data_IF_885356063621
#
_entry.id   IF_885356063621
#
_cell.length_a   1.000
_cell.length_b   1.000
_cell.length_c   1.000
_cell.angle_alpha   90.00
_cell.angle_beta   90.00
_cell.angle_gamma   90.00
#
_symmetry.space_group_name_H-M   'P 1'
#
loop_
_entity.id
_entity.type
_entity.pdbx_description
1 polymer ?
#
# COMPACT_ATOMS: atom_id res chain seq x y z
N UNK A 1 -35.52 20.08 34.48
CA UNK A 1 -35.50 21.13 33.23
C UNK A 1 -35.22 20.79 31.93
N UNK A 2 -34.63 19.38 31.31
CA UNK A 2 -34.28 19.28 30.48
C UNK A 2 -35.63 18.22 29.71
N UNK A 3 -35.97 17.78 30.33
CA UNK A 3 -37.48 17.29 29.99
C UNK A 3 -38.62 18.26 29.15
N UNK A 4 -38.39 19.38 29.60
CA UNK A 4 -39.89 20.20 29.52
C UNK A 4 -39.20 21.34 28.22
N UNK A 5 -38.07 21.39 28.35
CA UNK A 5 -37.36 22.03 26.82
C UNK A 5 -37.08 20.69 25.66
N UNK A 6 -37.24 19.53 25.94
CA UNK A 6 -37.53 18.93 25.46
C UNK A 6 -39.16 18.73 24.66
N UNK A 7 -39.90 18.82 25.30
CA UNK A 7 -41.24 18.62 24.57
C UNK A 7 -41.46 19.95 23.82
N UNK A 8 -41.13 21.24 24.53
CA UNK A 8 -41.34 22.29 23.75
C UNK A 8 -40.68 22.43 22.57
N UNK A 9 -39.37 21.83 22.21
CA UNK A 9 -38.29 21.82 20.86
C UNK A 9 -39.36 21.33 19.54
N UNK A 10 -39.89 19.79 19.95
CA UNK A 10 -40.85 18.47 19.87
C UNK A 10 -42.10 19.58 19.06
N UNK A 11 -42.71 20.54 19.76
CA UNK A 11 -44.07 20.99 19.80
C UNK A 11 -43.64 21.93 18.70
N UNK A 12 -42.26 22.57 18.50
CA UNK A 12 -42.50 23.56 17.99
C UNK A 12 -42.00 22.95 16.05
N UNK A 13 -41.43 21.69 15.86
CA UNK A 13 -41.06 20.62 14.72
C UNK A 13 -42.31 20.46 14.27
N UNK A 14 -43.29 20.05 15.20
CA UNK A 14 -44.70 19.57 14.65
C UNK A 14 -45.71 20.58 13.90
N UNK A 15 -44.97 21.83 14.53
CA UNK A 15 -46.00 22.70 13.56
C UNK A 15 -45.51 23.27 11.78
N UNK A 16 -44.29 22.59 11.70
CA UNK A 16 -43.99 23.09 10.32
C UNK A 16 -44.53 21.99 9.25
N UNK A 17 -45.65 22.15 8.35
CA UNK A 17 -46.25 21.51 7.69
C UNK A 17 -45.44 21.22 6.20
N UNK A 18 -45.02 20.35 6.20
CA UNK A 18 -44.64 19.07 4.70
C UNK A 18 -45.27 17.74 4.61
N UNK A 19 -45.75 17.45 3.75
CA UNK A 19 -46.23 16.06 2.82
C UNK A 19 -44.63 15.19 2.38
N UNK A 20 -45.19 13.91 2.60
CA UNK A 20 -43.56 13.58 2.17
C UNK A 20 -43.93 12.79 1.01
N UNK A 21 -45.02 13.48 -0.04
CA UNK A 21 -45.05 12.93 -0.91
C UNK A 21 -45.42 14.31 -1.97
N UNK A 22 -44.14 14.63 -2.69
CA UNK A 22 -43.73 15.73 -4.15
C UNK A 22 -42.23 14.81 -4.35
N UNK A 23 -42.14 14.04 -5.57
CA UNK A 23 -41.68 13.93 -5.97
C UNK A 23 -40.52 14.62 -6.81
N UNK A 24 -39.20 15.19 -6.18
CA UNK A 24 -38.83 15.59 -6.99
C UNK A 24 -36.80 15.63 -6.50
N UNK A 25 -35.84 14.99 -6.87
CA UNK A 25 -34.67 15.01 -5.90
C UNK A 25 -34.25 16.60 -5.17
N UNK A 26 -34.81 17.25 -5.88
CA UNK A 26 -34.55 18.61 -5.23
C UNK A 26 -34.89 19.16 -3.90
N UNK A 27 -36.45 18.70 -3.40
CA UNK A 27 -37.07 18.41 -2.44
C UNK A 27 -36.63 17.99 -0.79
N UNK A 28 -35.92 16.43 -1.60
CA UNK A 28 -35.24 15.90 -0.27
C UNK A 28 -34.27 16.59 -0.28
N UNK A 29 -33.45 17.02 -0.87
CA UNK A 29 -31.90 18.15 -0.71
C UNK A 29 -32.30 19.46 0.50
N UNK A 30 -33.15 20.12 0.33
CA UNK A 30 -33.96 20.99 0.81
C UNK A 30 -34.14 20.53 2.39
N UNK A 31 -34.97 19.61 2.18
CA UNK A 31 -35.16 19.22 3.60
C UNK A 31 -34.58 18.32 4.37
N UNK A 32 -33.24 18.11 3.73
CA UNK A 32 -31.88 17.68 4.16
C UNK A 32 -31.10 18.52 5.31
N UNK A 33 -31.39 19.33 4.34
CA UNK A 33 -30.86 20.66 4.90
C UNK A 33 -31.64 21.50 6.15
N UNK A 34 -32.68 21.35 6.25
CA UNK A 34 -33.56 22.32 6.77
C UNK A 34 -33.43 21.40 8.42
N UNK A 35 -33.32 19.75 8.27
CA UNK A 35 -33.08 19.25 9.48
C UNK A 35 -31.82 19.07 9.92
N UNK A 36 -30.80 19.32 9.02
CA UNK A 36 -29.26 19.75 9.33
C UNK A 36 -29.25 20.95 10.57
N UNK A 37 -29.87 22.27 10.17
CA UNK A 37 -30.39 23.39 10.79
C UNK A 37 -30.63 23.68 12.52
N UNK A 38 -32.30 22.49 12.27
CA UNK A 38 -33.10 21.96 13.56
C UNK A 38 -31.49 21.51 14.16
N UNK A 39 -31.30 20.07 14.00
CA UNK A 39 -29.79 19.37 14.76
C UNK A 39 -29.10 20.49 15.07
N UNK A 40 -28.49 21.28 14.51
CA UNK A 40 -27.69 22.38 14.57
C UNK A 40 -27.81 22.81 15.94
N UNK A 41 -28.96 23.50 15.92
CA UNK A 41 -29.32 23.84 17.17
C UNK A 41 -29.94 23.43 18.64
N UNK A 42 -30.02 22.39 18.19
CA UNK A 42 -30.40 21.19 19.31
C UNK A 42 -29.09 20.41 19.89
N UNK A 43 -27.98 20.58 19.47
CA UNK A 43 -26.40 19.76 19.51
C UNK A 43 -25.59 20.97 20.53
N UNK A 44 -26.02 22.25 20.55
CA UNK A 44 -25.05 23.78 20.86
C UNK A 44 -25.94 23.33 22.38
N UNK A 45 -27.59 22.95 22.72
CA UNK A 45 -27.97 22.86 23.87
C UNK A 45 -27.91 22.19 25.50
N UNK A 46 -27.62 20.53 24.44
CA UNK A 46 -28.02 19.33 25.28
C UNK A 46 -27.04 18.22 25.22
N UNK A 47 -26.46 18.29 24.33
CA UNK A 47 -25.34 16.74 24.19
C UNK A 47 -24.26 16.80 24.75
N UNK A 48 -23.64 17.47 24.98
CA UNK A 48 -22.25 17.22 25.61
C UNK A 48 -21.78 16.03 26.62
N UNK A 49 -23.35 15.61 27.44
CA UNK A 49 -22.77 15.03 28.02
C UNK A 49 -23.77 13.22 28.06
N UNK A 50 -24.03 13.13 27.00
CA UNK A 50 -25.09 12.19 26.69
C UNK A 50 -24.41 10.85 26.31
N UNK A 51 -24.62 9.62 27.07
CA UNK A 51 -23.37 8.57 26.65
C UNK A 51 -24.11 8.14 25.51
N UNK A 52 -23.58 7.37 24.71
CA UNK A 52 -24.08 6.36 23.64
C UNK A 52 -24.55 5.18 24.63
N UNK A 53 -25.53 4.43 23.97
CA UNK A 53 -26.66 3.82 24.56
C UNK A 53 -26.26 2.46 24.32
N UNK A 54 -26.29 1.53 25.83
CA UNK A 54 -25.75 0.07 25.54
C UNK A 54 -26.19 -0.84 24.02
N UNK A 55 -27.70 -0.63 23.75
CA UNK A 55 -28.53 -1.17 22.78
C UNK A 55 -27.54 -0.82 21.43
N UNK A 56 -27.17 1.25 21.16
CA UNK A 56 -26.33 1.18 20.19
C UNK A 56 -24.93 0.63 19.92
N UNK A 57 -24.41 0.59 21.20
CA UNK A 57 -22.98 -0.05 21.11
C UNK A 57 -23.08 -1.51 20.46
N UNK A 58 -23.97 -2.23 21.26
CA UNK A 58 -24.04 -3.59 20.69
C UNK A 58 -24.69 -3.41 19.14
N UNK A 59 -25.65 -2.81 18.64
CA UNK A 59 -26.02 -3.12 17.08
C UNK A 59 -24.40 -2.20 16.50
N UNK A 60 -23.43 -1.65 16.88
CA UNK A 60 -22.27 -1.11 16.14
C UNK A 60 -21.73 -2.01 16.18
N UNK A 61 -21.81 -2.59 17.62
CA UNK A 61 -20.45 -3.90 17.37
C UNK A 61 -20.79 -5.24 16.79
N UNK A 62 -22.17 -5.42 16.67
CA UNK A 62 -22.52 -6.68 15.84
C UNK A 62 -22.38 -6.28 14.49
N UNK A 63 -22.60 -5.28 13.87
CA UNK A 63 -22.43 -4.78 12.07
C UNK A 63 -20.68 -4.80 12.62
N UNK A 64 -19.96 -4.73 13.18
CA UNK A 64 -18.38 -4.45 13.13
C UNK A 64 -18.14 -5.90 12.95
N UNK A 65 -18.79 -6.95 13.76
CA UNK A 65 -18.57 -8.73 13.52
C UNK A 65 -18.87 -9.57 12.49
N UNK A 66 -19.61 -8.81 12.16
CA UNK A 66 -20.02 -8.86 10.40
C UNK A 66 -19.02 -8.62 9.35
N UNK A 67 -18.29 -7.44 9.72
CA UNK A 67 -17.24 -6.71 9.10
C UNK A 67 -17.84 -5.79 8.16
N UNK A 68 -18.80 -5.06 8.34
CA UNK A 68 -19.14 -3.42 8.16
C UNK A 68 -18.31 -2.56 8.39
N UNK A 69 -17.70 -2.03 7.11
CA UNK A 69 -16.74 -0.99 7.51
C UNK A 69 -16.82 0.24 8.81
N UNK A 70 -16.08 0.53 9.15
CA UNK A 70 -16.29 1.88 10.05
C UNK A 70 -16.78 3.21 9.21
N UNK A 71 -16.54 3.53 8.06
CA UNK A 71 -16.80 4.26 7.00
C UNK A 71 -18.38 3.85 7.01
N UNK A 72 -18.94 3.20 6.71
CA UNK A 72 -20.43 2.57 6.49
C UNK A 72 -21.14 2.85 7.26
N UNK A 73 -20.69 2.42 8.37
CA UNK A 73 -21.46 2.25 9.73
C UNK A 73 -21.31 3.96 10.00
N UNK A 74 -20.71 4.69 9.98
CA UNK A 74 -20.77 5.91 10.29
C UNK A 74 -22.11 6.87 8.87
N UNK A 75 -22.16 6.33 8.05
CA UNK A 75 -22.73 6.58 7.08
C UNK A 75 -23.95 6.17 6.90
N UNK A 76 -24.28 5.03 7.17
CA UNK A 76 -26.00 4.67 7.92
C UNK A 76 -26.58 5.25 8.61
N UNK A 77 -25.31 5.46 9.94
CA UNK A 77 -26.02 6.02 10.75
C UNK A 77 -26.52 7.30 10.60
N UNK A 78 -25.44 8.30 9.77
CA UNK A 78 -25.55 9.70 9.63
C UNK A 78 -27.50 9.54 8.20
N UNK A 79 -27.59 8.60 7.67
CA UNK A 79 -28.29 8.45 6.82
C UNK A 79 -29.69 8.35 7.38
N UNK A 80 -29.91 7.37 8.92
CA UNK A 80 -30.56 6.86 9.60
C UNK A 80 -31.28 7.87 11.00
N UNK A 81 -30.16 9.18 10.91
CA UNK A 81 -30.79 10.14 11.66
C UNK A 81 -32.01 10.75 11.95
N UNK A 82 -32.97 10.57 12.85
CA UNK A 82 -34.16 11.21 13.64
C UNK A 82 -33.94 12.21 15.06
N UNK A 83 -34.73 13.19 14.72
CA UNK A 83 -34.41 14.06 15.62
C UNK A 83 -34.81 13.43 17.27
N UNK A 84 -35.21 12.33 17.60
CA UNK A 84 -35.05 11.38 18.43
C UNK A 84 -33.89 10.33 19.01
N UNK A 85 -32.88 11.02 18.02
CA UNK A 85 -31.72 9.93 18.11
C UNK A 85 -30.21 9.88 19.15
N UNK A 86 -30.70 11.40 19.47
CA UNK A 86 -29.83 11.98 20.74
C UNK A 86 -28.35 11.47 19.96
N UNK A 87 -27.48 11.14 21.37
CA UNK A 87 -26.14 11.09 21.14
C UNK A 87 -25.69 10.11 20.15
N UNK A 88 -26.47 9.15 19.63
CA UNK A 88 -26.14 8.40 18.25
C UNK A 88 -25.67 8.94 16.78
N UNK A 89 -26.16 10.30 16.76
CA UNK A 89 -26.25 11.29 15.52
C UNK A 89 -24.36 11.99 15.85
N UNK A 90 -23.78 12.32 16.86
CA UNK A 90 -22.67 12.39 17.27
C UNK A 90 -21.63 11.37 17.46
N UNK A 91 -22.28 10.22 16.67
CA UNK A 91 -21.25 8.98 16.77
C UNK A 91 -19.62 9.47 15.86
N UNK A 92 -18.64 9.21 16.52
CA UNK A 92 -17.69 9.48 15.78
C UNK A 92 -16.39 8.44 15.73
N UNK A 93 -15.81 8.39 14.85
CA UNK A 93 -14.64 6.92 14.59
C UNK A 93 -14.09 7.12 16.03
N UNK A 94 -13.73 7.81 16.30
CA UNK A 94 -13.59 7.46 18.10
C UNK A 94 -14.46 6.62 19.26
N UNK A 95 -15.76 6.78 18.81
CA UNK A 95 -16.50 6.03 19.59
C UNK A 95 -16.80 4.25 19.20
N UNK A 96 -16.45 4.27 17.67
CA UNK A 96 -16.45 3.04 17.25
C UNK A 96 -15.11 2.18 17.20
N UNK A 97 -13.97 3.01 17.67
CA UNK A 97 -12.44 2.39 18.16
C UNK A 97 -13.26 1.89 19.33
N UNK A 98 -13.59 2.72 20.63
CA UNK A 98 -13.99 2.44 21.71
C UNK A 98 -15.01 1.20 21.98
N UNK A 99 -15.84 1.12 21.00
CA UNK A 99 -16.95 -0.16 20.86
C UNK A 99 -15.97 -1.27 20.25
N UNK A 100 -14.82 -1.37 19.35
CA UNK A 100 -14.00 -2.08 19.09
C UNK A 100 -13.37 -2.95 19.95
N UNK A 101 -13.08 -1.94 21.29
CA UNK A 101 -11.93 -2.31 22.24
C UNK A 101 -12.76 -3.21 23.15
N UNK A 102 -14.12 -2.50 23.60
CA UNK A 102 -14.88 -2.98 24.23
C UNK A 102 -15.63 -4.19 24.69
N UNK A 103 -15.69 -4.51 23.04
CA UNK A 103 -16.80 -5.47 22.50
C UNK A 103 -15.15 -6.57 21.96
N UNK A 104 -14.41 -6.29 22.34
CA UNK A 104 -13.14 -7.25 22.03
C UNK A 104 -13.13 -7.86 20.32
N UNK A 105 -13.18 -6.92 19.19
CA UNK A 105 -13.83 -7.12 17.92
C UNK A 105 -12.76 -8.12 17.74
N UNK A 106 -11.60 -7.59 18.02
CA UNK A 106 -9.88 -8.33 17.37
C UNK A 106 -9.29 -8.83 18.31
N UNK A 107 -10.33 -9.28 19.08
CA UNK A 107 -9.82 -10.41 20.22
C UNK A 107 -8.90 -11.76 19.69
N UNK A 108 -9.62 -12.16 18.69
CA UNK A 108 -8.86 -13.33 17.69
C UNK A 108 -7.34 -12.94 17.34
N UNK A 109 -7.00 -11.83 17.00
CA UNK A 109 -6.04 -11.45 16.18
C UNK A 109 -4.97 -11.12 17.64
N UNK A 110 -5.48 -10.52 18.81
CA UNK A 110 -4.68 -9.39 19.82
C UNK A 110 -4.37 -10.62 20.84
N UNK A 111 -3.54 -11.50 20.62
CA UNK A 111 -3.28 -12.52 21.98
C UNK A 111 -3.06 -12.42 23.27
N UNK A 112 -2.27 -10.88 23.17
CA UNK A 112 -2.40 -10.16 24.47
C UNK A 112 -1.68 -8.42 24.36
N UNK A 113 -1.98 -8.30 25.53
CA UNK A 113 -2.05 -6.68 25.62
C UNK A 113 -0.48 -5.91 25.17
N UNK A 114 0.62 -6.85 25.36
CA UNK A 114 2.02 -6.07 24.52
C UNK A 114 1.96 -6.79 23.75
N UNK A 115 2.19 -5.93 22.47
CA UNK A 115 2.63 -6.56 21.30
C UNK A 115 3.44 -7.41 20.68
N UNK A 116 4.65 -7.11 21.34
CA UNK A 116 5.46 -7.81 21.26
C UNK A 116 5.49 -9.52 21.82
N UNK A 117 4.44 -9.58 22.67
CA UNK A 117 4.34 -10.86 23.40
C UNK A 117 3.14 -11.56 22.42
N UNK A 118 2.22 -10.50 22.02
CA UNK A 118 1.12 -10.79 21.12
C UNK A 118 1.88 -11.49 19.96
N UNK A 119 3.30 -11.00 19.34
CA UNK A 119 3.96 -11.46 18.30
C UNK A 119 4.14 -13.09 18.17
N UNK A 120 4.95 -12.93 19.91
CA UNK A 120 5.61 -14.09 19.73
C UNK A 120 5.05 -15.01 20.21
N UNK A 121 3.62 -15.15 21.09
CA UNK A 121 2.73 -16.25 21.34
C UNK A 121 1.93 -16.60 19.38
N UNK A 122 1.86 -15.98 18.39
CA UNK A 122 1.22 -16.07 17.06
C UNK A 122 2.52 -16.69 16.55
N UNK A 123 3.63 -16.64 16.64
CA UNK A 123 4.80 -16.97 16.10
C UNK A 123 5.15 -19.02 16.29
N UNK A 124 4.80 -18.71 17.93
CA UNK A 124 5.01 -20.32 18.79
C UNK A 124 3.53 -21.18 17.98
N UNK A 125 2.39 -20.40 18.16
CA UNK A 125 1.30 -21.32 17.44
C UNK A 125 1.63 -21.56 15.80
N UNK A 126 2.03 -20.93 15.12
CA UNK A 126 2.27 -20.94 13.55
C UNK A 126 3.44 -22.20 13.51
N UNK A 127 4.43 -22.37 14.87
CA UNK A 127 5.25 -23.21 14.28
C UNK A 127 4.60 -24.62 14.69
N UNK A 128 3.70 -24.53 16.12
CA UNK A 128 3.22 -25.65 16.78
C UNK A 128 2.21 -26.28 15.81
N UNK A 129 1.42 -25.37 15.20
CA UNK A 129 0.09 -26.05 14.20
C UNK A 129 0.76 -26.83 12.77
N UNK A 130 1.88 -26.79 12.20
CA UNK A 130 2.43 -27.37 10.97
C UNK A 130 2.49 -26.76 9.88
N UNK A 131 1.42 -25.57 9.96
CA UNK A 131 1.42 -24.36 9.08
C UNK A 131 2.50 -23.00 8.86
N UNK A 132 3.62 -23.82 9.14
CA UNK A 132 4.61 -23.16 9.44
C UNK A 132 5.24 -22.22 7.94
N UNK A 133 4.49 -20.72 8.18
CA UNK A 133 5.24 -19.40 7.24
C UNK A 133 5.80 -18.86 7.83
N UNK A 134 6.69 -18.99 8.74
CA UNK A 134 7.54 -18.11 8.99
C UNK A 134 9.24 -19.38 9.05
N UNK A 135 9.95 -18.15 7.92
CA UNK A 135 10.85 -18.49 7.57
C UNK A 135 12.37 -18.05 8.42
N UNK A 136 12.12 -17.27 8.70
CA UNK A 136 13.27 -16.60 10.14
C UNK A 136 12.41 -15.50 10.58
N UNK A 137 13.22 -15.78 12.38
CA UNK A 137 12.34 -14.73 13.88
C UNK A 137 13.73 -14.87 14.62
N UNK A 138 13.46 -13.67 14.71
CA UNK A 138 14.90 -13.27 15.91
C UNK A 138 13.72 -12.47 16.97
N UNK A 139 13.45 -12.11 18.25
CA UNK A 139 13.48 -11.47 19.03
C UNK A 139 14.26 -10.45 19.66
N UNK A 140 13.67 -9.37 20.42
CA UNK A 140 14.34 -8.31 20.71
C UNK A 140 15.15 -8.70 22.04
N UNK A 141 16.13 -8.83 22.60
CA UNK A 141 16.79 -9.06 24.18
C UNK A 141 17.13 -10.81 23.93
N UNK A 142 16.69 -11.21 22.71
CA UNK A 142 17.68 -12.73 22.13
C UNK A 142 18.83 -12.41 21.68
N UNK A 143 19.72 -12.63 22.31
CA UNK A 143 21.55 -12.80 22.32
C UNK A 143 21.82 -13.63 20.74
N UNK A 144 22.09 -13.02 19.39
CA UNK A 144 22.44 -13.44 18.91
C UNK A 144 23.38 -13.41 17.57
N UNK A 145 24.70 -13.53 17.35
CA UNK A 145 25.73 -13.96 16.89
C UNK A 145 25.59 -14.25 15.23
N UNK A 146 24.03 -14.36 15.01
CA UNK A 146 23.96 -14.23 13.82
C UNK A 146 23.57 -13.29 12.71
N UNK A 147 24.66 -13.51 11.47
CA UNK A 147 24.43 -11.97 10.92
C UNK A 147 24.73 -10.84 11.06
N UNK A 148 25.18 -10.44 12.27
CA UNK A 148 25.48 -9.37 13.07
C UNK A 148 24.31 -8.21 13.22
N UNK A 149 23.59 -9.17 13.48
CA UNK A 149 22.47 -8.62 14.56
C UNK A 149 22.43 -8.18 16.19
N UNK A 150 22.28 -7.55 16.61
CA UNK A 150 22.39 -6.87 18.17
C UNK A 150 21.22 -7.33 18.85
N UNK A 151 21.14 -7.56 20.00
CA UNK A 151 19.96 -8.34 20.92
C UNK A 151 19.16 -7.26 21.05
N UNK A 152 19.23 -5.72 20.45
CA UNK A 152 17.69 -5.22 20.41
C UNK A 152 17.22 -5.01 18.88
N UNK A 153 17.86 -6.00 18.21
CA UNK A 153 17.47 -6.18 16.83
C UNK A 153 15.98 -7.33 16.89
N UNK A 154 14.99 -6.69 15.83
CA UNK A 154 14.14 -7.89 15.94
C UNK A 154 13.87 -8.43 14.43
N UNK A 155 13.76 -8.86 13.69
CA UNK A 155 13.11 -9.69 12.35
C UNK A 155 12.65 -10.70 12.14
N UNK A 156 11.75 -10.39 11.77
CA UNK A 156 10.12 -11.80 11.45
C UNK A 156 9.85 -11.41 9.74
N UNK A 157 10.40 -12.35 9.14
CA UNK A 157 10.23 -13.44 8.06
C UNK A 157 8.98 -13.93 7.53
N UNK A 158 7.98 -13.57 6.76
CA UNK A 158 6.76 -14.78 6.49
C UNK A 158 6.82 -14.92 4.95
N UNK A 159 6.68 -16.34 4.97
CA UNK A 159 6.44 -16.85 3.69
C UNK A 159 5.59 -17.89 3.62
N UNK A 160 4.32 -17.80 3.35
CA UNK A 160 3.18 -18.99 2.87
C UNK A 160 3.91 -19.87 1.63
N UNK A 161 3.53 -21.30 1.85
CA UNK A 161 4.08 -21.96 0.60
C UNK A 161 3.08 -21.15 -0.48
N UNK A 162 2.15 -20.75 -0.90
CA UNK A 162 1.57 -20.20 -2.28
C UNK A 162 2.82 -19.24 -2.54
N UNK A 163 3.31 -18.35 -1.78
CA UNK A 163 4.22 -17.67 -2.02
C UNK A 163 5.78 -18.06 -2.76
N UNK A 164 6.09 -19.11 -2.06
CA UNK A 164 7.07 -19.70 -2.07
C UNK A 164 6.88 -20.81 -3.84
N UNK A 165 5.42 -20.91 -4.28
CA UNK A 165 4.95 -21.25 -5.48
C UNK A 165 5.39 -20.09 -6.88
N UNK A 166 4.57 -19.07 -6.12
CA UNK A 166 4.59 -18.13 -6.95
C UNK A 166 6.31 -17.44 -7.21
N UNK A 167 7.20 -17.20 -5.81
CA UNK A 167 8.81 -16.96 -6.63
C UNK A 167 9.34 -18.00 -7.22
N UNK A 168 8.86 -19.48 -6.85
CA UNK A 168 9.67 -20.44 -8.11
C UNK A 168 8.65 -20.32 -9.49
N UNK A 169 7.87 -20.09 -9.59
CA UNK A 169 7.59 -19.66 -10.87
C UNK A 169 7.42 -18.54 -11.55
N UNK A 170 7.60 -17.23 -11.12
CA UNK A 170 7.43 -15.85 -12.15
C UNK A 170 8.88 -15.37 -11.19
N UNK A 171 9.84 -15.91 -10.08
CA UNK A 171 10.75 -15.39 -10.06
C UNK A 171 12.29 -14.90 -11.07
N UNK A 172 11.76 -15.77 -12.07
CA UNK A 172 13.07 -15.69 -13.07
C UNK A 172 13.06 -14.54 -14.10
N UNK A 173 11.42 -14.13 -14.00
CA UNK A 173 11.78 -12.60 -14.97
C UNK A 173 11.88 -11.53 -14.06
N UNK A 174 11.08 -11.32 -13.13
CA UNK A 174 11.16 -9.95 -12.55
C UNK A 174 10.88 -10.48 -11.18
N UNK A 175 11.95 -9.82 -10.01
CA UNK A 175 11.71 -9.59 -8.46
C UNK A 175 11.92 -7.86 -8.62
N UNK A 176 10.95 -7.71 -8.28
CA UNK A 176 10.80 -6.49 -7.14
C UNK A 176 10.63 -5.83 -5.56
N UNK A 177 11.41 -5.58 -5.24
CA UNK A 177 11.32 -4.88 -3.54
C UNK A 177 11.52 -3.96 -3.36
N UNK A 178 10.28 -3.57 -2.35
CA UNK A 178 10.52 -2.10 -1.90
C UNK A 178 10.56 -1.83 -0.28
N UNK A 179 10.32 -1.17 0.27
CA UNK A 179 10.49 -0.71 1.96
C UNK A 179 9.17 -0.11 2.39
N UNK A 180 8.57 -0.06 3.48
CA UNK A 180 7.53 0.90 3.71
C UNK A 180 7.91 1.32 5.10
N UNK A 181 8.11 2.28 5.24
CA UNK A 181 8.93 3.18 6.51
C UNK A 181 7.59 3.52 7.25
N UNK A 182 7.13 3.15 8.60
CA UNK A 182 6.62 3.65 9.81
C UNK A 182 5.09 2.70 9.75
N UNK A 183 5.03 1.74 9.57
CA UNK A 183 3.74 0.99 9.51
C UNK A 183 3.02 1.14 10.30
N UNK A 184 3.64 1.23 11.61
CA UNK A 184 3.17 0.99 13.43
C UNK A 184 3.94 1.95 14.06
N UNK A 185 3.58 2.20 15.49
CA UNK A 185 4.24 2.69 16.25
C UNK A 185 5.15 2.73 16.84
N UNK A 186 5.64 1.49 16.69
CA UNK A 186 7.15 0.81 17.13
C UNK A 186 8.53 1.02 16.34
N UNK A 187 8.45 2.24 15.13
CA UNK A 187 9.63 1.62 14.05
C UNK A 187 10.08 0.79 13.31
N UNK A 188 8.79 0.04 12.91
CA UNK A 188 9.09 -1.30 12.40
C UNK A 188 8.73 -1.02 10.64
N UNK A 189 9.92 -1.43 9.94
CA UNK A 189 9.80 -1.28 8.84
C UNK A 189 9.39 -2.84 8.15
N UNK A 190 8.30 -2.86 6.96
CA UNK A 190 7.92 -3.69 6.31
C UNK A 190 8.84 -3.82 4.84
N UNK A 191 9.46 -4.50 4.93
CA UNK A 191 9.74 -4.98 3.21
C UNK A 191 9.25 -5.96 2.46
N UNK A 192 9.02 -5.64 1.23
CA UNK A 192 7.94 -6.59 0.82
C UNK A 192 8.67 -7.05 -0.82
N UNK A 193 8.63 -8.87 -0.97
CA UNK A 193 9.38 -9.15 -2.04
C UNK A 193 8.06 -9.68 -3.11
N UNK A 194 8.12 -8.97 -4.33
CA UNK A 194 7.27 -8.89 -5.18
C UNK A 194 7.64 -10.13 -7.01
N UNK A 195 6.98 -10.81 -7.10
CA UNK A 195 6.82 -10.82 -8.25
C UNK A 195 6.02 -10.40 -9.36
N UNK A 196 6.19 -10.56 -10.74
CA UNK A 196 4.90 -10.24 -11.52
C UNK A 196 4.65 -11.75 -12.30
N UNK A 197 3.22 -11.74 -12.09
CA UNK A 197 2.36 -12.92 -12.60
C UNK A 197 2.18 -12.34 -14.27
N UNK A 198 1.75 -13.92 -14.82
CA UNK A 198 1.35 -14.31 -16.35
C UNK A 198 -0.04 -12.74 -16.62
N UNK A 199 -0.21 -12.25 -15.90
CA UNK A 199 -1.42 -11.49 -16.12
C UNK A 199 -0.92 -9.92 -15.49
N UNK A 200 0.58 -9.89 -15.45
CA UNK A 200 0.84 -8.62 -15.16
C UNK A 200 0.77 -7.86 -13.67
N UNK A 201 0.36 -8.87 -13.33
CA UNK A 201 -0.19 -8.48 -11.64
C UNK A 201 1.02 -8.86 -10.51
N UNK A 202 1.49 -7.95 -9.65
CA UNK A 202 2.36 -7.72 -8.29
C UNK A 202 1.75 -9.02 -7.51
N UNK A 203 2.61 -9.72 -7.44
CA UNK A 203 1.98 -10.69 -6.11
C UNK A 203 3.14 -10.72 -5.03
N UNK A 204 2.91 -10.22 -3.97
CA UNK A 204 3.68 -10.01 -2.93
C UNK A 204 4.19 -11.79 -2.52
N UNK A 205 5.84 -12.02 -2.52
CA UNK A 205 6.20 -13.40 -2.01
C UNK A 205 7.14 -13.77 -1.32
N UNK A 206 7.44 -12.69 0.01
CA UNK A 206 7.69 -12.38 1.09
C UNK A 206 7.40 -11.18 1.73
N UNK A 207 7.40 -11.39 3.12
CA UNK A 207 7.12 -10.06 3.86
C UNK A 207 8.19 -10.05 4.92
N UNK A 208 9.24 -9.12 5.14
CA UNK A 208 10.48 -8.66 6.30
C UNK A 208 9.50 -7.97 7.22
N UNK A 209 9.42 -8.09 8.75
CA UNK A 209 9.47 -6.79 9.16
C UNK A 209 10.32 -6.41 10.23
N UNK A 210 11.53 -5.27 10.33
CA UNK A 210 12.57 -5.17 11.27
C UNK A 210 12.75 -4.16 11.47
N UNK A 211 13.27 -3.73 12.76
CA UNK A 211 13.62 -2.52 13.33
C UNK A 211 14.64 -1.48 12.73
N UNK A 212 15.17 -2.08 11.78
CA UNK A 212 16.56 -1.99 11.33
C UNK A 212 16.26 -1.88 9.62
N UNK A 213 17.27 -0.68 9.52
CA UNK A 213 17.22 -1.03 7.69
C UNK A 213 18.41 -1.22 7.54
N UNK A 214 19.24 -2.05 7.22
CA UNK A 214 20.65 -1.97 7.05
C UNK A 214 20.72 -3.47 5.70
N UNK A 215 21.86 -3.41 5.19
CA UNK A 215 22.36 -4.26 4.16
C UNK A 215 22.78 -5.48 5.21
N UNK A 216 22.64 -5.77 6.48
CA UNK A 216 23.04 -6.99 7.20
C UNK A 216 20.88 -7.69 7.30
N UNK A 217 20.14 -7.25 7.52
CA UNK A 217 18.82 -7.51 7.91
C UNK A 217 18.55 -8.00 6.23
N UNK A 218 18.53 -7.26 5.24
CA UNK A 218 18.21 -8.07 3.53
C UNK A 218 19.07 -9.10 3.08
N UNK A 219 20.57 -9.18 3.92
CA UNK A 219 21.06 -10.30 3.79
C UNK A 219 20.40 -11.96 4.51
N UNK A 220 19.58 -11.29 5.42
CA UNK A 220 19.31 -12.53 6.54
C UNK A 220 17.88 -12.65 5.30
N UNK A 221 17.52 -11.42 5.24
CA UNK A 221 16.03 -11.46 4.19
C UNK A 221 16.03 -12.25 2.80
N UNK A 222 17.11 -12.05 2.43
CA UNK A 222 17.59 -13.27 0.86
C UNK A 222 18.10 -14.73 1.39
N UNK A 223 18.42 -14.78 2.42
CA UNK A 223 18.87 -15.86 2.52
C UNK A 223 18.15 -16.74 3.37
N UNK A 224 17.05 -16.00 3.98
CA UNK A 224 15.84 -17.18 4.44
C UNK A 224 15.24 -17.42 2.96
N UNK A 225 14.64 -16.21 1.79
CA UNK A 225 14.21 -17.09 1.03
C UNK A 225 15.45 -17.87 0.47
N UNK A 226 16.21 -18.05 0.25
CA UNK A 226 17.05 -19.38 -0.58
C UNK A 226 16.74 -20.29 0.10
N UNK A 227 17.31 -20.40 1.81
CA UNK A 227 16.94 -21.47 1.96
C UNK A 227 15.23 -21.86 1.83
N UNK A 228 14.66 -21.43 1.37
CA UNK A 228 12.67 -21.67 1.25
C UNK A 228 12.45 -22.06 -0.05
N UNK A 229 13.24 -21.46 -1.21
CA UNK A 229 12.97 -21.91 -2.52
C UNK A 229 14.50 -22.46 -3.33
N UNK A 230 15.58 -21.87 -2.64
CA UNK A 230 16.67 -22.37 -3.45
C UNK A 230 17.08 -20.77 -4.21
N UNK A 231 18.44 -20.58 -5.12
CA UNK A 231 18.62 -20.12 -5.76
C UNK A 231 17.80 -19.37 -6.80
N UNK A 232 17.25 -17.85 -7.05
CA UNK A 232 16.14 -17.45 -8.09
C UNK A 232 17.48 -16.38 -8.84
N UNK A 233 17.74 -17.28 -10.25
CA UNK A 233 18.31 -16.71 -11.33
C UNK A 233 17.37 -15.63 -11.97
N UNK A 234 16.91 -14.52 -11.35
CA UNK A 234 15.86 -13.69 -12.02
C UNK A 234 17.00 -12.39 -13.27
N UNK A 235 16.19 -12.29 -14.07
CA UNK A 235 17.04 -11.53 -15.34
C UNK A 235 16.87 -10.05 -15.15
N UNK A 236 16.11 -9.29 -14.11
CA UNK A 236 15.39 -7.91 -13.65
C UNK A 236 15.01 -7.75 -12.03
N UNK A 237 15.87 -6.83 -12.08
CA UNK A 237 16.01 -7.22 -10.72
C UNK A 237 15.37 -5.30 -9.81
N UNK A 238 14.23 -4.86 -9.63
CA UNK A 238 13.45 -3.94 -9.16
C UNK A 238 13.78 -3.50 -8.02
N UNK A 239 14.88 -2.19 -7.64
CA UNK A 239 14.74 -1.93 -6.39
C UNK A 239 14.37 0.01 -6.02
N UNK A 240 14.21 0.29 -4.38
CA UNK A 240 13.92 2.02 -4.54
C UNK A 240 15.64 2.53 -4.77
N UNK A 241 15.94 3.59 -4.85
CA UNK A 241 17.19 4.04 -4.94
C UNK A 241 17.80 4.10 -3.51
N UNK A 242 18.42 2.78 -3.19
CA UNK A 242 19.23 2.63 -1.82
C UNK A 242 19.90 1.68 -2.57
N UNK A 243 21.39 1.60 -1.79
CA UNK A 243 22.24 0.33 -2.44
C UNK A 243 22.11 -0.47 -1.99
N UNK A 244 21.63 -0.75 -0.55
CA UNK A 244 21.52 -2.02 0.49
C UNK A 244 20.97 -3.45 -0.16
N UNK A 245 19.44 -3.19 -0.85
CA UNK A 245 18.78 -3.97 -0.96
C UNK A 245 19.00 -4.91 -2.39
N UNK A 246 20.14 -4.21 -3.45
CA UNK A 246 20.95 -4.63 -4.27
C UNK A 246 21.91 -5.57 -4.22
N UNK A 247 22.52 -4.91 -2.75
CA UNK A 247 24.28 -5.57 -3.02
C UNK A 247 23.72 -6.84 -1.74
N UNK A 248 22.70 -6.60 -1.18
CA UNK A 248 22.31 -7.88 -0.31
C UNK A 248 21.86 -9.47 -1.13
N UNK A 249 21.21 -8.92 -2.24
CA UNK A 249 20.51 -9.62 -3.25
C UNK A 249 22.02 -10.19 -3.86
N UNK A 250 22.66 -9.23 -4.59
CA UNK A 250 23.63 -9.92 -5.15
C UNK A 250 25.04 -10.79 -4.38
N UNK A 251 24.83 -10.50 -3.14
CA UNK A 251 25.53 -11.23 -2.38
C UNK A 251 25.04 -12.83 -2.08
N UNK A 252 23.61 -12.93 -1.86
CA UNK A 252 23.30 -13.87 -1.73
C UNK A 252 22.53 -14.92 -2.65
N UNK A 253 21.93 -14.32 -3.70
CA UNK A 253 21.50 -14.95 -5.06
C UNK A 253 22.04 -14.39 -6.71
N UNK A 254 23.08 -13.70 -6.30
CA UNK A 254 24.16 -13.42 -7.35
C UNK A 254 23.28 -12.56 -8.32
N UNK A 255 24.78 -11.79 -9.29
CA UNK A 255 24.91 -10.52 -9.85
C UNK A 255 23.10 -10.96 -11.13
N UNK A 256 22.34 -9.71 -11.33
CA UNK A 256 21.46 -9.58 -12.48
C UNK A 256 22.11 -9.12 -13.49
N UNK A 257 21.24 -9.63 -14.70
CA UNK A 257 22.00 -8.47 -15.37
C UNK A 257 21.27 -7.33 -15.81
N UNK A 258 19.39 -6.58 -15.29
CA UNK A 258 18.58 -5.57 -15.13
C UNK A 258 18.83 -5.08 -14.05
N UNK A 259 19.45 -4.36 -13.31
CA UNK A 259 19.14 -3.79 -11.83
C UNK A 259 18.32 -2.37 -12.54
N UNK A 260 16.88 -2.18 -11.69
CA UNK A 260 16.39 -1.06 -12.47
C UNK A 260 16.04 -0.23 -10.80
N UNK A 261 15.98 0.99 -11.24
CA UNK A 261 15.33 1.78 -9.75
C UNK A 261 14.04 2.02 -10.13
N UNK A 262 13.22 2.11 -8.99
CA UNK A 262 11.55 2.51 -8.94
C UNK A 262 11.65 3.28 -9.33
N UNK A 263 11.04 3.70 -10.34
CA UNK A 263 10.73 4.69 -11.35
C UNK A 263 9.60 6.38 -10.18
N UNK A 264 8.97 5.88 -9.65
CA UNK A 264 8.44 6.74 -7.97
C UNK A 264 9.28 7.13 -7.78
N UNK A 265 10.76 6.21 -6.56
CA UNK A 265 12.01 6.76 -6.24
C UNK A 265 12.43 7.55 -6.36
N UNK A 266 12.52 7.13 -7.77
CA UNK A 266 13.39 7.95 -8.93
C UNK A 266 12.66 9.76 -8.61
N UNK A 267 11.22 9.78 -9.41
CA UNK A 267 10.51 10.91 -9.26
C UNK A 267 10.59 11.88 -8.10
N UNK A 268 10.41 10.52 -6.75
CA UNK A 268 10.03 11.24 -5.45
C UNK A 268 11.51 12.31 -5.28
N UNK A 269 12.49 11.48 -5.55
CA UNK A 269 13.83 12.24 -5.42
C UNK A 269 14.20 12.93 -6.00
N UNK A 270 13.57 13.39 -7.06
CA UNK A 270 13.88 14.34 -8.00
C UNK A 270 12.87 15.68 -7.71
N UNK A 271 11.65 15.47 -6.80
CA UNK A 271 10.37 16.35 -6.76
C UNK A 271 11.35 17.00 -5.01
N UNK A 272 11.50 16.42 -4.53
CA UNK A 272 12.36 16.77 -2.95
C UNK A 272 13.31 17.46 -3.09
N UNK A 273 14.40 16.80 -4.39
CA UNK A 273 15.38 18.15 -4.74
C UNK A 273 15.32 19.45 -5.46
N UNK A 274 13.63 19.01 -6.48
CA UNK A 274 13.83 20.07 -7.15
C UNK A 274 12.98 21.68 -6.55
N UNK A 275 13.62 21.51 -4.86
CA UNK A 275 12.91 23.05 -4.27
C UNK A 275 15.04 23.81 -4.23
N UNK A 276 15.50 22.80 -4.41
CA UNK A 276 17.38 23.94 -4.77
C UNK A 276 16.87 24.76 -5.75
N UNK A 277 15.73 24.79 -6.55
CA UNK A 277 15.27 25.82 -7.55
C UNK A 277 14.36 26.96 -7.18
N UNK A 278 14.99 27.69 -7.08
CA UNK A 278 13.96 29.05 -6.18
C UNK A 278 13.15 29.58 -6.91
N UNK A 279 13.45 30.05 -8.43
CA UNK A 279 12.52 30.57 -9.02
C UNK A 279 11.09 29.14 -9.22
N UNK A 280 9.74 29.95 -9.19
CA UNK A 280 8.98 28.72 -9.86
C UNK A 280 8.82 28.31 -10.89
N UNK A 281 9.35 29.87 -12.20
CA UNK A 281 8.75 29.09 -13.22
C UNK A 281 9.80 28.27 -13.52
N UNK A 282 10.96 28.46 -13.50
CA UNK A 282 12.61 27.29 -14.13
C UNK A 282 12.08 26.43 -13.28
N UNK A 283 11.74 25.97 -12.10
CA UNK A 283 11.15 24.68 -11.13
C UNK A 283 10.78 24.11 -12.24
N UNK A 284 9.25 24.58 -12.45
CA UNK A 284 8.43 23.67 -13.27
C UNK A 284 8.91 23.51 -14.37
N UNK A 285 9.69 24.39 -15.45
CA UNK A 285 10.30 24.16 -16.80
C UNK A 285 11.39 22.60 -16.43
N UNK A 286 11.93 22.82 -15.26
CA UNK A 286 13.14 21.49 -15.77
C UNK A 286 12.22 20.26 -14.39
N UNK A 287 10.83 20.27 -14.34
CA UNK A 287 10.21 19.49 -14.01
C UNK A 287 9.34 18.77 -15.25
N UNK A 288 9.39 19.66 -15.90
CA UNK A 288 8.89 19.01 -17.26
C UNK A 288 9.82 18.37 -18.16
N UNK A 289 10.88 18.85 -18.08
CA UNK A 289 11.66 18.62 -19.01
C UNK A 289 12.89 16.85 -18.30
N UNK A 290 12.50 17.25 -16.93
CA UNK A 290 12.99 15.85 -16.21
C UNK A 290 11.85 14.46 -16.95
N UNK A 291 10.70 14.97 -16.86
CA UNK A 291 9.57 14.27 -17.57
C UNK A 291 9.83 13.45 -18.41
N UNK A 292 10.06 14.65 -19.59
CA UNK A 292 10.50 14.05 -21.01
C UNK A 292 11.66 13.72 -20.58
N UNK A 293 13.17 13.66 -20.41
CA UNK A 293 13.75 13.23 -20.66
C UNK A 293 13.54 11.24 -20.42
N UNK A 294 12.99 11.15 -19.04
CA UNK A 294 12.55 9.73 -18.56
C UNK A 294 11.69 9.28 -19.27
N UNK A 295 11.03 10.02 -20.10
CA UNK A 295 10.25 9.34 -20.67
C UNK A 295 10.46 8.65 -22.33
N UNK A 296 11.49 9.31 -22.49
CA UNK A 296 12.34 9.48 -24.40
C UNK A 296 12.40 7.58 -23.96
N UNK A 297 12.13 7.43 -25.37
CA UNK A 297 12.09 5.78 -25.66
C UNK A 297 13.21 5.77 -26.63
N UNK A 298 13.53 6.67 -27.48
CA UNK A 298 14.82 6.32 -28.24
C UNK A 298 15.97 6.33 -27.69
N UNK A 299 17.16 6.04 -27.50
CA UNK A 299 18.74 5.91 -27.16
C UNK A 299 19.25 7.00 -28.04
N UNK A 300 18.80 7.08 -28.86
CA UNK A 300 19.62 8.03 -29.77
C UNK A 300 19.22 9.78 -29.20
N UNK A 301 17.90 9.71 -29.33
CA UNK A 301 17.15 11.08 -28.66
C UNK A 301 17.70 11.01 -27.18
N UNK A 302 17.24 10.15 -26.00
CA UNK A 302 17.77 10.11 -25.19
C UNK A 302 19.01 10.64 -24.94
N UNK A 303 20.14 10.04 -25.74
CA UNK A 303 21.84 10.69 -25.32
C UNK A 303 21.56 12.21 -26.14
N UNK A 304 21.12 12.81 -26.95
CA UNK A 304 20.80 14.16 -26.84
C UNK A 304 20.34 14.95 -26.23
N UNK A 305 19.35 14.49 -25.69
CA UNK A 305 17.99 15.49 -24.36
C UNK A 305 18.87 14.82 -23.30
N UNK A 306 19.55 14.39 -22.94
CA UNK A 306 20.26 14.15 -21.62
C UNK A 306 21.74 15.24 -21.49
N UNK A 307 22.22 15.44 -22.87
CA UNK A 307 23.58 16.14 -23.00
C UNK A 307 22.70 17.57 -22.81
N UNK A 308 21.83 17.93 -23.48
CA UNK A 308 21.45 19.12 -23.34
C UNK A 308 20.75 19.87 -22.44
N UNK A 309 19.89 18.43 -21.66
CA UNK A 309 19.31 18.97 -20.47
C UNK A 309 20.37 19.22 -19.32
N UNK A 310 21.37 18.90 -19.33
CA UNK A 310 22.67 18.71 -18.23
C UNK A 310 22.89 20.15 -18.29
N UNK A 311 23.35 20.53 -19.39
CA UNK A 311 24.29 21.69 -19.71
C UNK A 311 23.26 22.88 -19.60
N UNK A 312 22.03 22.90 -20.14
CA UNK A 312 21.10 23.74 -19.34
C UNK A 312 20.81 24.52 -18.23
N UNK A 313 20.75 22.99 -17.34
CA UNK A 313 20.47 23.26 -15.87
C UNK A 313 22.12 23.75 -15.23
N UNK A 314 23.00 23.49 -15.62
CA UNK A 314 24.46 23.40 -15.40
C UNK A 314 25.18 25.35 -15.73
N UNK A 315 24.46 25.62 -16.43
CA UNK A 315 24.62 26.96 -17.17
C UNK A 315 23.93 28.25 -16.39
N UNK A 316 22.50 27.98 -16.11
CA UNK A 316 22.08 29.02 -15.26
C UNK A 316 22.41 28.57 -13.87
N UNK A 317 22.26 30.25 -13.25
CA UNK A 317 22.84 29.89 -11.78
C UNK A 317 21.67 29.36 -10.81
N UNK A 318 19.89 29.83 -11.54
CA UNK A 318 18.87 29.61 -10.42
C UNK A 318 18.87 27.84 -10.70
N UNK A 319 19.43 27.22 -11.34
CA UNK A 319 19.35 25.54 -11.57
C UNK A 319 20.57 24.80 -11.54
N UNK A 320 21.57 25.37 -11.39
CA UNK A 320 22.97 24.78 -11.39
C UNK A 320 22.94 23.79 -9.87
N UNK A 321 22.64 24.02 -8.80
CA UNK A 321 22.62 23.22 -7.74
C UNK A 321 21.43 22.12 -8.26
N UNK A 322 20.80 22.07 -8.65
CA UNK A 322 20.11 20.94 -8.93
C UNK A 322 20.73 20.18 -9.79
N UNK A 323 21.40 20.45 -11.12
CA UNK A 323 21.88 20.30 -11.80
C UNK A 323 23.41 19.48 -11.69
N UNK A 324 24.22 19.82 -10.54
CA UNK A 324 25.21 19.16 -9.31
C UNK A 324 24.43 17.89 -9.40
N UNK A 325 23.49 18.17 -8.51
CA UNK A 325 22.73 17.28 -7.79
C UNK A 325 22.09 16.08 -8.72
N UNK A 326 21.64 16.49 -10.00
CA UNK A 326 21.09 15.51 -10.67
C UNK A 326 22.08 14.99 -11.66
N UNK A 327 23.52 15.43 -11.74
CA UNK A 327 24.50 14.73 -12.66
C UNK A 327 25.25 13.72 -11.79
N UNK A 328 25.67 14.21 -10.35
CA UNK A 328 26.27 13.18 -9.11
C UNK A 328 25.30 12.06 -8.97
N UNK A 329 24.36 11.97 -9.42
CA UNK A 329 23.27 10.92 -8.89
C UNK A 329 22.13 10.11 -9.87
N UNK A 330 22.18 10.93 -11.03
CA UNK A 330 21.48 10.04 -11.94
C UNK A 330 21.86 10.00 -13.40
N UNK A 331 22.64 11.18 -13.78
CA UNK A 331 23.62 11.02 -15.07
C UNK A 331 24.32 10.21 -15.83
N UNK A 332 25.26 9.15 -13.99
CA UNK A 332 26.18 8.43 -14.63
C UNK A 332 25.20 7.18 -14.51
N UNK A 333 24.09 6.96 -14.16
CA UNK A 333 23.29 5.61 -14.00
C UNK A 333 21.87 5.46 -14.79
N UNK A 334 22.47 6.22 -15.71
CA UNK A 334 20.87 5.98 -16.78
C UNK A 334 19.97 4.67 -17.16
N UNK A 335 21.04 4.24 -17.38
CA UNK A 335 20.54 2.65 -17.87
C UNK A 335 19.30 1.77 -16.16
N UNK A 336 19.38 2.26 -15.62
CA UNK A 336 18.44 1.94 -14.22
C UNK A 336 17.17 3.07 -13.82
N UNK A 337 17.42 3.79 -14.71
CA UNK A 337 16.18 4.99 -14.59
C UNK A 337 15.50 5.21 -15.84
N UNK A 338 15.96 5.37 -16.88
CA UNK A 338 15.29 5.88 -18.24
C UNK A 338 14.35 5.12 -18.82
N UNK A 339 13.64 5.42 -19.91
CA UNK A 339 12.50 4.47 -20.28
C UNK A 339 13.16 3.30 -21.55
N UNK A 340 13.99 4.68 -22.40
CA UNK A 340 14.62 4.10 -23.18
C UNK A 340 15.47 2.38 -23.06
N UNK A 341 15.89 2.31 -21.41
CA UNK A 341 16.91 1.17 -21.54
C UNK A 341 16.39 -0.14 -21.00
N UNK A 342 14.74 0.37 -20.54
CA UNK A 342 13.25 -0.57 -20.26
C UNK A 342 12.41 -1.50 -21.56
N UNK A 343 12.69 -0.98 -22.63
CA UNK A 343 12.27 -1.17 -23.40
C UNK A 343 12.07 -2.72 -23.90
N UNK A 344 11.79 -3.80 -24.05
CA UNK A 344 11.23 -5.04 -23.88
C UNK A 344 11.39 -5.46 -22.47
N UNK A 345 11.61 -5.18 -21.49
CA UNK A 345 11.87 -5.79 -19.79
C UNK A 345 10.28 -6.03 -19.41
N UNK A 346 9.33 -5.37 -20.05
CA UNK A 346 7.77 -5.37 -19.44
C UNK A 346 7.84 -4.85 -18.19
N UNK A 347 8.62 -3.54 -17.74
CA UNK A 347 8.33 -2.93 -17.02
C UNK A 347 8.58 -1.62 -16.90
N UNK A 348 7.82 -1.26 -17.88
CA UNK A 348 7.85 0.50 -18.08
C UNK A 348 7.08 1.18 -17.21
N UNK A 349 6.53 0.41 -16.22
CA UNK A 349 5.61 1.58 -14.73
C UNK A 349 5.60 0.52 -13.31
N UNK A 350 5.90 1.79 -12.25
CA UNK A 350 5.88 1.04 -11.02
C UNK A 350 4.49 0.81 -10.51
N UNK A 351 3.20 0.68 -11.68
CA UNK A 351 2.21 -0.10 -11.26
C UNK A 351 2.04 -1.23 -10.12
N UNK A 352 2.67 -2.05 -9.94
CA UNK A 352 2.88 -3.42 -9.51
C UNK A 352 2.80 -2.96 -7.82
N UNK A 353 4.06 -2.81 -7.86
CA UNK A 353 4.80 -1.94 -6.25
C UNK A 353 3.62 -1.02 -5.57
N UNK A 354 3.55 0.31 -6.29
CA UNK A 354 2.47 1.28 -6.16
C UNK A 354 0.88 0.81 -5.89
N UNK A 355 0.70 -0.17 -6.68
CA UNK A 355 -0.91 -0.97 -6.50
C UNK A 355 -0.55 -1.48 -5.17
N UNK A 356 0.62 -2.47 -4.65
CA UNK A 356 0.42 -3.34 -3.72
C UNK A 356 0.34 -2.50 -1.94
N UNK A 357 1.24 -1.49 -2.36
CA UNK A 357 0.89 -0.69 -1.41
C UNK A 357 -0.11 0.66 -0.97
N UNK A 358 -0.69 0.87 -1.96
CA UNK A 358 -1.70 1.32 -1.80
C UNK A 358 -2.96 0.70 -1.46
N UNK A 359 -2.77 -0.95 -1.37
CA UNK A 359 -3.67 -1.88 -1.17
C UNK A 359 -3.82 -1.97 0.26
N UNK A 360 -2.71 -2.76 0.38
CA UNK A 360 -1.64 -3.04 1.57
C UNK A 360 -2.58 -1.65 2.59
N UNK A 361 -1.74 -0.35 2.57
CA UNK A 361 -2.62 0.74 3.09
C UNK A 361 -4.07 1.22 3.34
N UNK A 362 -4.70 1.22 2.41
CA UNK A 362 -6.30 1.83 2.26
C UNK A 362 -7.38 0.71 2.18
N UNK A 363 -6.81 -0.55 2.13
CA UNK A 363 -7.89 -1.58 1.79
C UNK A 363 -7.28 -2.68 3.19
N UNK A 364 -6.09 -3.32 3.66
CA UNK A 364 -5.95 -4.25 4.44
C UNK A 364 -5.87 -3.16 6.12
N UNK A 365 -5.18 -2.14 5.52
CA UNK A 365 -5.01 -0.72 7.13
C UNK A 365 -5.90 0.36 7.28
N UNK A 366 -7.00 0.26 6.98
CA UNK A 366 -7.51 1.28 6.70
C UNK A 366 -7.11 2.53 6.30
N UNK A 367 -6.05 2.74 5.50
CA UNK A 367 -5.41 4.55 5.46
C UNK A 367 -4.37 4.79 6.80
N UNK A 368 -4.69 3.95 7.98
CA UNK A 368 -4.35 4.46 8.57
C UNK A 368 -2.85 3.97 9.41
N UNK A 369 -2.17 4.45 9.98
CA UNK A 369 -0.44 3.57 10.52
C UNK A 369 -1.06 2.77 11.47
N UNK A 370 -0.79 1.56 11.26
CA UNK A 370 -1.14 -0.11 11.64
C UNK A 370 -0.17 0.08 13.23
N UNK A 371 -0.95 0.49 14.45
CA UNK A 371 -0.06 0.39 15.45
C UNK A 371 0.99 -0.47 16.11
N UNK A 372 -0.05 -1.66 15.91
CA UNK A 372 0.05 -2.62 16.14
C UNK A 372 0.80 -3.88 15.28
N UNK A 373 1.73 -5.10 15.64
CA UNK A 373 2.64 -6.02 14.74
C UNK A 373 2.10 -6.95 14.31
N UNK A 374 0.54 -7.05 15.63
CA UNK A 374 -0.04 -8.91 15.03
C UNK A 374 -0.93 -8.31 14.28
N UNK A 375 -1.57 -7.10 14.26
CA UNK A 375 -2.69 -6.79 13.16
C UNK A 375 -2.44 -6.43 11.79
N UNK A 376 -0.85 -5.90 11.92
CA UNK A 376 0.08 -5.66 10.38
C UNK A 376 0.07 -6.85 10.05
N UNK A 377 0.79 -8.14 10.76
CA UNK A 377 0.46 -9.70 10.42
C UNK A 377 -0.49 -10.24 9.88
N UNK A 378 -1.78 -9.74 10.52
CA UNK A 378 -3.11 -10.92 9.68
C UNK A 378 -3.40 -9.76 8.80
N UNK A 379 -3.50 -8.36 8.51
CA UNK A 379 -3.59 -7.88 7.16
C UNK A 379 -2.98 -8.36 6.26
N UNK A 380 -1.54 -8.84 6.17
CA UNK A 380 -1.01 -8.97 5.10
C UNK A 380 -1.11 -10.58 4.67
N UNK A 381 -1.42 -11.18 6.05
CA UNK A 381 -2.01 -12.92 5.73
C UNK A 381 -3.27 -13.28 4.88
N UNK A 382 -4.39 -11.94 5.42
CA UNK A 382 -5.65 -12.05 4.36
C UNK A 382 -5.50 -11.54 3.06
N UNK A 383 -4.48 -10.53 2.76
CA UNK A 383 -4.18 -10.19 1.61
C UNK A 383 -3.64 -10.93 0.79
N UNK A 384 -2.55 -12.02 1.19
CA UNK A 384 -1.95 -13.22 0.74
C UNK A 384 -3.30 -14.17 0.49
N UNK A 385 -4.00 -14.51 1.05
CA UNK A 385 -5.62 -15.54 0.85
C UNK A 385 -6.17 -14.63 -0.26
N UNK A 386 -6.65 -13.26 -0.14
CA UNK A 386 -7.57 -13.05 -0.80
C UNK A 386 -6.61 -13.21 -2.47
N UNK A 387 -5.28 -12.91 -2.58
CA UNK A 387 -4.33 -13.11 -3.80
C UNK A 387 -4.84 -14.37 -4.49
N UNK A 388 -4.52 -15.23 -3.63
CA UNK A 388 -5.18 -17.18 -3.81
C UNK A 388 -6.45 -17.27 -4.82
N UNK A 389 -7.38 -16.51 -3.86
CA UNK A 389 -8.56 -16.76 -4.41
C UNK A 389 -9.15 -15.70 -5.27
N UNK A 390 -8.43 -14.34 -5.93
CA UNK A 390 -8.60 -13.94 -6.90
C UNK A 390 -7.66 -14.52 -8.19
N UNK A 391 -6.50 -15.40 -8.19
CA UNK A 391 -5.89 -16.22 -8.73
C UNK A 391 -7.20 -17.70 -8.85
N UNK A 392 -7.52 -18.19 -8.11
CA UNK A 392 -8.32 -18.95 -8.74
C UNK A 392 -9.70 -18.64 -9.35
N UNK A 393 -10.27 -17.92 -9.08
CA UNK A 393 -11.43 -17.11 -9.58
C UNK A 393 -10.84 -17.45 -11.39
N UNK A 394 -9.97 -16.27 -11.43
CA UNK A 394 -9.45 -15.98 -12.96
C UNK A 394 -8.80 -17.45 -13.41
N UNK A 395 -8.22 -18.73 -12.96
CA UNK A 395 -7.85 -19.91 -13.46
C UNK A 395 -9.47 -20.74 -14.17
N UNK A 396 -10.56 -20.43 -13.15
CA UNK A 396 -11.97 -20.96 -13.13
C UNK A 396 -12.71 -20.18 -14.46
N UNK A 397 -12.66 -18.83 -14.33
CA UNK A 397 -13.42 -18.44 -15.41
C UNK A 397 -12.22 -18.06 -16.48
N UNK A 398 -11.08 -18.72 -16.87
CA UNK A 398 -10.28 -18.58 -18.01
C UNK A 398 -10.13 -20.07 -18.77
N UNK A 399 -10.81 -21.01 -18.07
CA UNK A 399 -11.39 -22.08 -19.04
C UNK A 399 -12.21 -22.09 -19.62
N UNK A 400 -13.10 -20.73 -19.40
CA UNK A 400 -14.27 -20.31 -20.03
C UNK A 400 -13.94 -19.19 -21.66
N UNK A 401 -12.23 -18.38 -21.62
CA UNK A 401 -12.17 -17.07 -21.76
C UNK A 401 -10.80 -17.42 -22.71
N UNK A 402 -10.01 -18.81 -22.46
CA UNK A 402 -8.65 -19.18 -22.86
C UNK A 402 -8.83 -18.78 -24.49
N UNK A 403 -9.51 -19.16 -24.79
CA UNK A 403 -9.74 -18.86 -26.93
C UNK A 403 -9.17 -17.38 -26.91
N UNK A 404 -9.61 -16.45 -26.56
CA UNK A 404 -9.51 -14.60 -27.36
C UNK A 404 -7.88 -14.67 -26.77
N UNK A 405 -7.95 -14.80 -25.49
CA UNK A 405 -7.12 -14.05 -25.10
C UNK A 405 -5.27 -14.67 -26.05
N UNK A 406 -5.61 -16.00 -25.85
CA UNK A 406 -4.59 -16.90 -26.43
C UNK A 406 -4.07 -16.66 -28.36
N UNK A 407 -5.35 -16.26 -28.72
CA UNK A 407 -5.36 -15.79 -30.30
C UNK A 407 -4.61 -14.44 -30.58
N UNK A 408 -4.99 -13.60 -29.28
CA UNK A 408 -4.43 -12.30 -29.24
C UNK A 408 -2.78 -11.78 -29.09
N UNK A 409 -2.75 -12.80 -28.00
CA UNK A 409 -1.14 -13.01 -28.11
C UNK A 409 -0.49 -13.85 -29.01
N UNK A 410 -1.02 -14.90 -29.17
CA UNK A 410 -0.49 -15.25 -31.00
C UNK A 410 -0.78 -14.39 -32.09
N UNK A 411 -1.41 -13.48 -32.53
CA UNK A 411 -1.83 -12.99 -33.41
C UNK A 411 -0.46 -11.38 -33.43
N UNK A 412 -0.37 -11.36 -32.13
CA UNK A 412 0.93 -10.32 -31.73
C UNK A 412 2.28 -10.90 -31.79
N UNK A 413 2.34 -11.98 -31.56
CA UNK A 413 4.08 -12.50 -31.69
C UNK A 413 4.09 -12.88 -33.31
N UNK A 414 3.09 -13.03 -33.76
CA UNK A 414 3.24 -13.57 -35.19
C UNK A 414 3.62 -12.27 -36.19
N UNK A 415 2.96 -11.18 -35.55
CA UNK A 415 2.95 -9.68 -35.86
C UNK A 415 4.57 -8.66 -36.04
N UNK A 416 5.55 -9.61 -34.41
CA UNK A 416 6.40 -9.50 -34.88
C UNK A 416 7.56 -10.28 -34.92
N UNK A 417 6.88 -11.08 -35.47
CA UNK A 417 7.88 -12.16 -36.57
C UNK A 417 8.07 -11.40 -38.01
N UNK A 418 7.07 -11.08 -38.63
CA UNK A 418 6.78 -10.36 -39.75
C UNK A 418 8.21 -9.56 -40.05
N UNK A 419 9.00 -10.34 -40.90
CA UNK A 419 10.07 -9.80 -42.04
C UNK A 419 9.66 -8.47 -42.65
N UNK A 420 10.51 -7.50 -42.74
CA UNK A 420 10.17 -6.53 -43.63
C UNK A 420 9.82 -6.51 -44.77
N UNK A 421 10.51 -7.79 -45.65
CA UNK A 421 10.91 -7.78 -46.79
C UNK A 421 9.48 -8.39 -47.23
N UNK A 422 8.26 -8.02 -46.32
CA UNK A 422 6.89 -8.48 -47.42
C UNK A 422 6.08 -7.92 -47.44
N UNK A 423 6.00 -6.04 -47.01
CA UNK A 423 5.14 -4.94 -47.56
C UNK A 423 5.25 -4.63 -48.70
N UNK A 424 4.74 -5.52 -49.44
CA UNK A 424 4.37 -4.96 -50.80
C UNK A 424 3.88 -3.60 -51.08
#
# INVERSE_FOLDING_TARGET
MPKILYNSALNKIDAIPVSPESSSGKSRVLYSLKLELSLFSFCERVMEHLRFSESDRAAVAGRLKEGVSEKKILQDIREEITVDSGRKMLIEKKDIHNIKRDFNINGYIKRHEVDAVSAKLWTQEMKNNGENCIVFFKEQGQSGNDYGLKDEDFVLIIMTDFQKEMITKYGKDKICIDGTHGLNSYDFNLYSVLVVNEHKNGIPVAFCFSNKSSEDVFRIYFSAIKNAVGIIETTTFMTDDAPAFYNAWSYVMGTVKNVLLCAWHVTRNWHQNLNKIKNPEKRKNVNKALKAVKEELCLETFSKLMKQFIQELLNDSDTCEFGKYFQQNYAKRPEKWAYCYRKGLGINTNINLESLHKKIKYHYFEGKHVKRLDIAIDGLLKLVRDLIFQRLIKITKRTISSDKLSKIVNSHRLGLEIQNNRIV
#
